data_IF_099414926262
#
_entry.id   IF_099414926262
#
_cell.length_a   1.000
_cell.length_b   1.000
_cell.length_c   1.000
_cell.angle_alpha   90.00
_cell.angle_beta   90.00
_cell.angle_gamma   90.00
#
_symmetry.space_group_name_H-M   'P 1'
#
loop_
_entity.id
_entity.type
_entity.pdbx_description
1 polymer ?
#
# COMPACT_ATOMS: atom_id res chain seq x y z
N UNK A 1 17.53 -14.38 -10.73
CA UNK A 1 17.41 -13.16 -11.17
C UNK A 1 16.59 -12.14 -11.01
N UNK A 2 16.65 -12.43 -9.87
CA UNK A 2 15.85 -11.22 -8.79
C UNK A 2 17.11 -10.60 -8.23
N UNK A 3 18.48 -10.86 -7.78
CA UNK A 3 19.09 -10.42 -7.35
C UNK A 3 19.97 -9.64 -8.06
N UNK A 4 20.04 -9.39 -9.39
CA UNK A 4 20.52 -8.48 -10.21
C UNK A 4 19.60 -7.09 -10.38
N UNK A 5 18.82 -7.14 -10.14
CA UNK A 5 18.28 -6.06 -10.18
C UNK A 5 18.49 -4.98 -9.14
N UNK A 6 18.84 -5.41 -7.58
CA UNK A 6 19.05 -4.38 -7.20
C UNK A 6 20.17 -3.84 -6.48
N UNK A 7 21.30 -4.54 -7.68
CA UNK A 7 22.76 -4.03 -7.35
C UNK A 7 23.35 -2.49 -8.16
N UNK A 8 21.96 -2.11 -8.28
CA UNK A 8 22.67 -0.54 -9.08
C UNK A 8 21.88 0.53 -8.41
N UNK A 9 21.33 0.29 -7.03
CA UNK A 9 20.68 1.74 -6.53
C UNK A 9 21.52 2.26 -5.72
N UNK A 10 22.47 2.93 -5.91
CA UNK A 10 22.82 4.58 -5.38
C UNK A 10 21.70 5.01 -5.62
N UNK A 11 20.67 4.59 -4.52
CA UNK A 11 19.28 5.80 -4.54
C UNK A 11 19.38 6.27 -3.35
N UNK A 12 19.40 7.16 -3.12
CA UNK A 12 19.14 7.65 -1.86
C UNK A 12 17.57 7.11 -0.99
N UNK A 13 18.17 6.37 0.13
CA UNK A 13 17.12 5.66 0.96
C UNK A 13 15.82 6.43 0.70
N UNK A 14 14.83 5.49 0.27
CA UNK A 14 13.35 6.47 0.24
C UNK A 14 12.86 6.50 1.61
N UNK A 15 12.15 7.40 2.17
CA UNK A 15 11.84 7.53 3.69
C UNK A 15 10.20 8.07 3.23
N UNK A 16 9.26 7.80 4.23
CA UNK A 16 8.26 8.02 4.23
C UNK A 16 7.85 9.43 3.95
N UNK A 17 8.52 10.21 4.11
CA UNK A 17 8.67 11.69 3.03
C UNK A 17 8.34 12.05 1.84
N UNK A 18 9.57 10.91 1.28
CA UNK A 18 10.29 11.16 -0.12
C UNK A 18 9.62 10.35 -0.79
N UNK A 19 8.54 9.22 -0.03
CA UNK A 19 7.47 8.40 -1.19
C UNK A 19 6.57 9.41 -1.38
N UNK A 20 6.09 10.36 -0.49
CA UNK A 20 4.80 10.83 -1.09
C UNK A 20 5.77 12.26 -1.65
N UNK A 21 6.73 12.45 -2.05
CA UNK A 21 7.05 13.29 -3.22
C UNK A 21 6.73 13.14 -4.60
N UNK A 22 5.66 13.44 -5.41
CA UNK A 22 5.51 13.08 -6.55
C UNK A 22 6.60 14.21 -7.62
N UNK A 23 6.90 15.22 -7.05
CA UNK A 23 8.04 15.48 -7.76
C UNK A 23 9.35 14.78 -7.82
N UNK A 24 9.54 13.99 -7.11
CA UNK A 24 10.61 12.87 -7.41
C UNK A 24 10.41 11.55 -8.44
N UNK A 25 8.58 11.21 -8.53
CA UNK A 25 8.49 9.96 -8.85
C UNK A 25 8.75 10.25 -11.01
N UNK A 26 9.78 8.97 -11.08
CA UNK A 26 9.30 9.24 -12.98
C UNK A 26 8.46 9.18 -13.57
N UNK A 27 7.90 9.70 -14.69
CA UNK A 27 7.01 9.22 -15.39
C UNK A 27 6.59 8.24 -16.81
N UNK A 28 6.18 7.33 -16.77
CA UNK A 28 5.71 6.37 -18.02
C UNK A 28 5.50 7.29 -19.26
N UNK A 29 5.84 7.08 -20.51
CA UNK A 29 5.33 7.72 -21.64
C UNK A 29 3.78 7.41 -21.77
N UNK A 30 2.90 8.45 -22.46
CA UNK A 30 1.78 7.93 -22.75
C UNK A 30 1.83 7.41 -24.28
N UNK A 31 0.88 6.09 -24.10
CA UNK A 31 0.53 5.26 -25.44
C UNK A 31 -0.79 6.17 -26.43
N UNK A 32 -0.57 6.38 -27.47
CA UNK A 32 -1.74 6.99 -28.21
C UNK A 32 -1.88 5.70 -29.14
N UNK A 33 -3.52 5.93 -29.42
CA UNK A 33 -3.97 5.32 -30.30
C UNK A 33 -4.75 3.22 -29.31
N UNK A 34 -4.21 3.50 -28.47
CA UNK A 34 -5.10 2.45 -27.53
C UNK A 34 -6.38 2.40 -27.87
N UNK A 35 -7.15 1.31 -28.18
CA UNK A 35 -8.61 1.26 -28.34
C UNK A 35 -9.31 0.54 -26.91
N UNK A 36 -10.49 0.44 -27.28
CA UNK A 36 -11.30 0.03 -25.60
C UNK A 36 -10.84 -1.20 -25.26
N UNK A 37 -10.81 -2.41 -25.72
CA UNK A 37 -9.93 -3.16 -24.88
C UNK A 37 -8.79 -3.29 -24.43
N UNK A 38 -7.91 -2.50 -25.04
CA UNK A 38 -6.29 -2.49 -24.80
C UNK A 38 -7.43 -1.52 -23.18
N UNK A 39 -7.51 -0.05 -22.68
CA UNK A 39 -7.90 0.38 -22.46
C UNK A 39 -8.38 -0.33 -20.62
N UNK A 40 -9.37 -1.28 -21.17
CA UNK A 40 -9.94 -1.76 -20.12
C UNK A 40 -8.78 -2.72 -19.57
N UNK A 41 -7.90 -3.54 -20.17
CA UNK A 41 -7.12 -4.26 -20.16
C UNK A 41 -6.01 -3.31 -18.30
N UNK A 42 -5.72 -2.02 -19.21
CA UNK A 42 -4.49 -1.60 -18.47
C UNK A 42 -5.52 -0.81 -16.98
N UNK A 43 -7.14 -0.74 -16.56
CA UNK A 43 -7.90 0.16 -16.18
C UNK A 43 -7.98 -1.65 -14.68
N UNK A 44 -7.44 -2.79 -15.39
CA UNK A 44 -7.19 -4.20 -14.34
C UNK A 44 -6.72 -3.86 -12.96
N UNK A 45 -5.69 -3.32 -12.95
CA UNK A 45 -4.94 -3.11 -11.79
C UNK A 45 -6.16 -2.13 -10.64
N UNK A 46 -6.52 -0.98 -10.99
CA UNK A 46 -7.46 -0.32 -10.45
C UNK A 46 -8.33 -1.26 -9.67
N UNK A 47 -9.12 -2.23 -9.83
CA UNK A 47 -10.00 -3.42 -9.36
C UNK A 47 -9.31 -3.83 -8.10
N UNK A 48 -8.27 -4.11 -8.08
CA UNK A 48 -7.84 -4.67 -6.96
C UNK A 48 -7.19 -3.80 -5.96
N UNK A 49 -7.03 -2.30 -6.29
CA UNK A 49 -6.43 -1.05 -5.24
C UNK A 49 -7.76 -0.94 -5.08
N UNK A 50 -8.66 -1.06 -5.74
CA UNK A 50 -10.33 -0.47 -5.00
C UNK A 50 -11.21 -1.52 -3.99
N UNK A 51 -10.34 -2.71 -3.82
CA UNK A 51 -10.62 -3.78 -3.07
C UNK A 51 -9.80 -3.28 -1.78
N UNK A 52 -8.20 -3.08 -1.79
CA UNK A 52 -7.68 -2.16 -0.82
C UNK A 52 -8.15 -1.49 -0.28
N UNK A 53 -8.63 -0.23 -1.15
CA UNK A 53 -9.15 1.34 -0.82
C UNK A 53 -10.23 0.87 0.14
N UNK A 54 -10.78 -0.41 0.37
CA UNK A 54 -12.45 -0.35 0.90
C UNK A 54 -12.22 -0.89 2.06
N UNK A 55 -11.03 -1.91 1.90
CA UNK A 55 -10.61 -2.35 3.34
C UNK A 55 -9.55 -1.23 4.66
N UNK A 56 -8.83 -1.01 3.65
CA UNK A 56 -8.63 0.26 4.83
C UNK A 56 -9.72 1.41 5.17
N UNK A 57 -10.23 1.37 4.34
CA UNK A 57 -11.16 2.69 4.90
C UNK A 57 -12.56 2.06 5.87
N UNK A 58 -12.59 0.66 5.61
CA UNK A 58 -13.35 -0.07 6.96
C UNK A 58 -12.53 -0.19 8.21
N UNK A 59 -10.91 -0.05 8.12
CA UNK A 59 -9.81 0.07 9.44
C UNK A 59 -10.42 1.81 9.64
N UNK A 60 -10.54 2.35 9.30
CA UNK A 60 -10.42 4.13 9.13
C UNK A 60 -11.46 4.08 9.68
N UNK A 61 -12.88 3.53 9.58
CA UNK A 61 -14.03 3.91 10.54
C UNK A 61 -14.12 3.42 11.77
N UNK A 62 -13.65 2.06 12.12
CA UNK A 62 -13.50 1.61 13.13
C UNK A 62 -12.43 2.20 14.16
N UNK A 63 -11.45 2.85 13.71
CA UNK A 63 -10.78 3.81 14.27
C UNK A 63 -11.48 5.08 14.59
N UNK A 64 -12.43 5.79 13.80
CA UNK A 64 -13.26 6.88 14.54
C UNK A 64 -14.74 6.32 15.28
N UNK A 65 -14.49 4.97 15.16
CA UNK A 65 -15.65 4.52 16.23
C UNK A 65 -14.91 4.57 17.40
N UNK A 66 -13.86 4.08 17.89
CA UNK A 66 -13.00 4.06 18.96
C UNK A 66 -12.45 5.04 19.75
N UNK A 67 -12.21 6.01 18.50
CA UNK A 67 -11.76 7.34 19.12
C UNK A 67 -13.12 8.02 19.34
N UNK A 68 -14.29 8.09 19.12
CA UNK A 68 -15.69 8.30 19.70
C UNK A 68 -16.11 7.61 21.11
N UNK A 69 -16.02 6.39 21.11
CA UNK A 69 -15.84 5.60 22.40
C UNK A 69 -15.26 6.33 23.54
N UNK A 70 -13.49 6.28 23.47
CA UNK A 70 -12.49 7.15 24.04
C UNK A 70 -12.73 7.73 24.68
N UNK A 71 -13.62 8.87 24.03
CA UNK A 71 -14.30 10.23 24.56
C UNK A 71 -15.60 10.17 25.57
N UNK A 72 -15.84 8.93 25.22
CA UNK A 72 -17.39 8.83 26.24
C UNK A 72 -16.85 8.29 27.80
N UNK A 73 -17.33 9.06 28.48
CA UNK A 73 -16.99 8.17 29.97
C UNK A 73 -17.68 7.06 30.44
N UNK A 74 -19.02 6.50 29.78
CA UNK A 74 -19.52 5.30 29.74
C UNK A 74 -19.36 4.41 29.34
N UNK A 75 -17.89 4.23 28.62
CA UNK A 75 -17.49 3.14 28.19
C UNK A 75 -16.56 2.08 29.18
N UNK A 76 -16.87 0.99 29.47
CA UNK A 76 -16.19 0.35 30.59
C UNK A 76 -14.63 -0.44 30.32
N UNK A 77 -13.67 -0.69 30.80
CA UNK A 77 -12.23 -1.23 30.51
C UNK A 77 -12.89 -2.57 29.46
N UNK A 78 -13.78 -3.13 29.70
CA UNK A 78 -13.50 -4.34 28.91
C UNK A 78 -14.03 -4.46 27.57
N UNK A 79 -15.44 -3.38 27.01
CA UNK A 79 -15.41 -2.85 25.73
C UNK A 79 -14.40 -2.44 25.34
N UNK A 80 -13.89 -1.57 25.84
CA UNK A 80 -12.66 -0.71 25.15
C UNK A 80 -11.67 -2.27 25.31
N UNK A 81 -11.02 -2.80 25.30
CA UNK A 81 -10.41 -4.13 25.44
C UNK A 81 -11.10 -5.12 23.81
N UNK A 82 -12.47 -4.86 24.04
CA UNK A 82 -12.78 -5.85 23.05
C UNK A 82 -12.59 -4.85 21.39
N UNK A 83 -12.67 -3.68 21.68
CA UNK A 83 -12.97 -2.60 20.50
C UNK A 83 -11.34 -2.47 19.82
N UNK A 84 -10.48 -2.63 21.10
CA UNK A 84 -9.10 -2.50 20.39
C UNK A 84 -8.32 -3.81 19.62
N UNK A 85 -8.71 -4.83 20.50
CA UNK A 85 -8.65 -6.70 19.79
C UNK A 85 -9.40 -5.99 17.96
N UNK A 86 -10.64 -6.14 18.00
CA UNK A 86 -11.37 -6.02 16.92
C UNK A 86 -10.13 -4.97 15.78
N UNK A 87 -10.09 -3.95 16.62
CA UNK A 87 -9.13 -2.84 15.34
C UNK A 87 -7.74 -3.84 15.37
N UNK A 88 -7.22 -4.61 16.07
CA UNK A 88 -5.78 -5.09 15.50
C UNK A 88 -5.62 -6.64 14.81
N UNK A 89 -7.54 -7.38 14.67
CA UNK A 89 -7.60 -8.35 13.83
C UNK A 89 -8.03 -7.90 12.49
N UNK A 90 -8.44 -6.44 12.25
CA UNK A 90 -8.71 -5.98 11.13
C UNK A 90 -7.41 -5.27 10.08
N UNK A 91 -6.40 -4.82 11.40
CA UNK A 91 -5.15 -4.63 11.10
C UNK A 91 -4.19 -5.46 9.66
N UNK A 92 -4.56 -6.62 11.18
CA UNK A 92 -3.63 -8.13 10.69
C UNK A 92 -3.89 -8.76 9.34
N UNK A 93 -5.64 -8.85 8.98
CA UNK A 93 -5.79 -9.09 7.86
C UNK A 93 -5.40 -8.42 6.44
N UNK A 94 -5.78 -7.03 7.15
CA UNK A 94 -5.37 -6.44 5.70
C UNK A 94 -4.03 -6.02 5.61
N UNK A 95 -2.73 -5.84 6.11
CA UNK A 95 -1.51 -6.17 6.05
C UNK A 95 -1.11 -7.21 5.36
N UNK A 96 -1.82 -8.69 5.61
CA UNK A 96 -1.69 -9.58 4.60
C UNK A 96 -1.91 -9.05 3.35
N UNK A 97 -3.08 -9.37 3.02
CA UNK A 97 -3.16 -9.34 1.76
C UNK A 97 -2.81 -8.11 0.95
N UNK A 98 -2.19 -7.16 1.53
CA UNK A 98 -1.77 -6.06 0.91
C UNK A 98 -0.01 -6.53 0.79
N UNK A 99 0.22 -7.31 1.39
CA UNK A 99 1.71 -7.82 1.37
C UNK A 99 1.64 -9.37 0.65
N UNK A 100 0.35 -9.89 -0.15
CA UNK A 100 0.43 -10.53 -0.97
C UNK A 100 0.25 -10.00 -2.07
N UNK A 101 -0.41 -9.21 -2.43
CA UNK A 101 -0.62 -7.99 -3.29
C UNK A 101 0.88 -7.51 -3.42
N UNK A 102 1.52 -6.88 -3.29
CA UNK A 102 2.83 -6.67 -3.75
C UNK A 102 3.85 -7.54 -4.08
N UNK A 103 3.82 -8.50 -3.13
CA UNK A 103 4.77 -9.81 -3.60
C UNK A 103 4.23 -10.43 -4.60
N UNK A 104 3.05 -10.42 -5.58
CA UNK A 104 2.88 -11.01 -6.85
C UNK A 104 2.89 -9.71 -8.13
N UNK A 105 3.27 -8.59 -7.42
CA UNK A 105 3.44 -7.37 -7.99
C UNK A 105 5.09 -7.61 -8.47
N UNK A 106 5.91 -7.59 -7.82
CA UNK A 106 6.98 -7.89 -7.38
C UNK A 106 8.29 -8.87 -8.20
N UNK A 107 6.95 -10.37 -8.13
CA UNK A 107 7.52 -11.59 -8.20
C UNK A 107 6.96 -11.65 -9.95
N UNK A 108 6.21 -11.33 -10.38
CA UNK A 108 5.69 -11.56 -11.84
C UNK A 108 5.23 -10.66 -12.65
N UNK A 109 4.23 -9.43 -12.06
CA UNK A 109 3.97 -8.19 -13.36
C UNK A 109 5.17 -6.90 -13.40
N UNK A 110 5.76 -6.88 -12.21
CA UNK A 110 7.25 -5.76 -12.36
C UNK A 110 8.33 -6.33 -13.21
N UNK A 111 8.88 -7.86 -13.19
CA UNK A 111 10.09 -8.19 -13.89
C UNK A 111 9.38 -7.83 -15.61
N UNK A 112 7.77 -8.38 -15.62
CA UNK A 112 7.10 -8.27 -17.44
C UNK A 112 7.89 -6.88 -17.37
N UNK A 113 7.13 -6.42 -16.93
CA UNK A 113 6.84 -4.53 -17.43
C UNK A 113 8.28 -3.95 -17.42
N UNK A 114 9.81 -4.61 -16.60
CA UNK A 114 10.66 -3.93 -16.55
C UNK A 114 11.33 -4.34 -17.79
N UNK A 115 11.03 -5.96 -18.25
CA UNK A 115 11.83 -6.36 -19.42
C UNK A 115 11.27 -5.79 -20.60
N UNK A 116 9.90 -5.83 -20.95
CA UNK A 116 8.95 -5.56 -22.43
C UNK A 116 9.15 -3.92 -22.39
N UNK A 117 8.77 -3.06 -21.26
CA UNK A 117 8.32 -1.60 -21.21
C UNK A 117 9.47 -0.65 -21.42
N UNK A 118 9.20 0.50 -22.18
CA UNK A 118 9.85 1.78 -22.37
C UNK A 118 11.14 1.91 -21.09
N UNK A 119 11.87 2.61 -20.79
CA UNK A 119 12.78 3.28 -20.36
C UNK A 119 12.44 4.07 -18.96
N UNK A 120 11.04 4.68 -19.23
CA UNK A 120 10.49 5.46 -18.79
C UNK A 120 9.47 4.29 -17.89
N UNK A 121 8.71 3.35 -18.53
CA UNK A 121 8.34 2.25 -17.38
C UNK A 121 9.14 1.48 -16.44
N UNK A 122 10.27 1.08 -17.36
CA UNK A 122 11.15 0.68 -16.28
C UNK A 122 11.98 1.44 -14.78
N UNK A 123 11.92 2.73 -15.01
CA UNK A 123 12.39 3.60 -13.83
C UNK A 123 10.64 3.94 -12.95
N UNK A 124 9.98 3.86 -13.38
CA UNK A 124 8.46 3.98 -12.67
C UNK A 124 8.15 2.16 -11.91
N UNK A 125 8.42 1.46 -12.57
CA UNK A 125 8.56 0.41 -11.62
C UNK A 125 9.77 0.02 -11.15
N UNK A 126 11.11 0.10 -10.95
CA UNK A 126 11.77 0.68 -10.07
C UNK A 126 11.56 1.40 -9.08
N UNK A 127 11.09 2.63 -9.46
CA UNK A 127 10.23 3.64 -7.90
C UNK A 127 9.54 2.78 -7.28
N UNK A 128 8.20 2.42 -7.96
CA UNK A 128 7.22 1.55 -7.27
C UNK A 128 8.29 -0.24 -6.57
N UNK A 129 8.51 -0.99 -6.81
CA UNK A 129 9.48 -1.52 -6.00
C UNK A 129 10.36 -0.71 -4.72
N UNK A 130 11.05 -0.15 -4.86
CA UNK A 130 11.60 0.87 -3.65
C UNK A 130 10.17 1.66 -2.47
N UNK A 131 9.16 1.91 -3.38
CA UNK A 131 7.99 1.93 -2.44
C UNK A 131 7.41 1.29 -1.61
N UNK A 132 7.38 -0.45 -2.21
CA UNK A 132 7.29 -1.18 -1.63
C UNK A 132 8.17 -1.76 -0.43
N UNK A 133 9.35 -1.31 0.05
CA UNK A 133 9.89 -1.63 1.04
C UNK A 133 9.42 -0.31 1.79
N UNK A 134 9.20 0.53 1.87
CA UNK A 134 8.89 2.20 2.80
C UNK A 134 7.12 1.20 3.23
N UNK A 135 6.55 0.90 2.29
CA UNK A 135 4.87 0.36 2.46
C UNK A 135 5.12 -0.76 3.34
N UNK A 136 6.08 -2.04 3.25
CA UNK A 136 6.30 -3.07 3.90
C UNK A 136 6.95 -2.74 5.51
N UNK A 137 7.98 -1.70 5.32
CA UNK A 137 8.33 -1.46 6.90
C UNK A 137 7.09 -0.89 7.59
N UNK A 138 5.93 0.04 6.94
CA UNK A 138 5.17 0.45 7.86
C UNK A 138 4.35 -0.58 8.29
N UNK A 139 4.02 -1.74 7.43
CA UNK A 139 3.06 -2.98 7.59
C UNK A 139 3.96 -3.85 8.72
N UNK A 140 5.34 -3.70 9.09
CA UNK A 140 5.85 -4.47 9.87
C UNK A 140 5.15 -3.40 11.26
N UNK A 141 5.82 -2.44 11.17
CA UNK A 141 5.87 -1.27 12.36
C UNK A 141 3.74 -1.44 13.05
N UNK A 142 3.37 -1.45 11.79
CA UNK A 142 1.57 -1.35 12.36
C UNK A 142 1.33 -2.87 13.08
N UNK A 143 2.27 -4.13 12.26
CA UNK A 143 1.84 -5.35 12.82
C UNK A 143 2.23 -5.30 14.87
N UNK A 144 2.81 -4.73 14.52
CA UNK A 144 4.33 -4.46 15.94
C UNK A 144 3.23 -4.08 17.05
N UNK A 145 2.87 -2.68 16.52
CA UNK A 145 1.98 -1.85 17.44
C UNK A 145 0.21 -2.22 17.62
N UNK A 146 -0.40 -2.81 16.66
CA UNK A 146 -1.64 -3.59 17.06
C UNK A 146 -1.36 -4.98 17.92
N UNK A 147 -0.21 -5.74 18.01
CA UNK A 147 0.43 -6.74 18.38
C UNK A 147 0.55 -6.21 19.77
N UNK A 148 1.18 -5.05 20.42
CA UNK A 148 1.51 -4.49 21.49
C UNK A 148 -0.20 -3.79 22.01
N UNK A 149 -0.86 -3.49 21.45
CA UNK A 149 -2.05 -2.91 22.09
C UNK A 149 -2.95 -4.04 22.21
N UNK A 150 -2.91 -5.18 21.25
CA UNK A 150 -3.74 -6.63 21.67
C UNK A 150 -3.40 -7.12 23.38
N UNK A 151 -1.79 -7.22 23.59
CA UNK A 151 -1.55 -7.87 24.82
C UNK A 151 -1.50 -6.53 25.96
N UNK A 152 -1.19 -5.44 25.77
CA UNK A 152 -1.69 -4.44 27.01
C UNK A 152 -2.82 -3.29 26.11
N UNK A 153 -4.16 -3.43 26.00
CA UNK A 153 -5.13 -2.34 25.39
C UNK A 153 -4.79 -1.27 26.46
N UNK A 154 -4.41 0.26 25.90
CA UNK A 154 -4.56 0.64 26.41
C UNK A 154 -4.46 2.18 25.62
N UNK A 155 -5.12 3.57 25.71
CA UNK A 155 -4.92 4.59 25.17
C UNK A 155 -3.65 4.81 24.25
N UNK A 156 -2.48 4.95 24.93
CA UNK A 156 -1.13 5.14 24.22
C UNK A 156 -0.64 3.91 23.18
N UNK A 157 -1.32 2.89 23.40
CA UNK A 157 -0.67 1.61 22.65
C UNK A 157 -1.64 1.79 21.40
N UNK A 158 -2.96 2.28 21.85
CA UNK A 158 -3.85 2.42 21.02
C UNK A 158 -3.49 3.69 19.79
N UNK A 159 -2.87 4.91 20.46
CA UNK A 159 -2.44 5.69 19.78
C UNK A 159 -1.60 5.97 18.69
N UNK A 160 -0.31 5.30 19.33
CA UNK A 160 0.49 4.53 18.30
C UNK A 160 0.23 3.64 17.23
N UNK A 161 -0.43 2.86 17.16
CA UNK A 161 -0.98 1.68 16.20
C UNK A 161 -1.55 2.53 15.41
N UNK A 162 -2.62 4.07 15.96
CA UNK A 162 -3.39 4.34 15.19
C UNK A 162 -2.75 5.34 13.82
N UNK A 163 -1.61 6.01 14.82
CA UNK A 163 -0.45 6.95 14.03
C UNK A 163 0.00 6.15 13.14
N UNK A 164 0.44 4.61 13.21
CA UNK A 164 1.42 4.25 12.10
C UNK A 164 0.26 3.54 10.81
N UNK A 165 -1.16 3.42 11.29
CA UNK A 165 -2.07 3.33 10.16
C UNK A 165 -2.47 4.20 9.76
N UNK A 166 -2.49 5.54 10.02
CA UNK A 166 -2.87 6.57 9.07
C UNK A 166 -1.82 6.95 7.98
N UNK A 167 -0.66 6.38 8.51
CA UNK A 167 0.45 6.77 8.10
C UNK A 167 0.48 5.67 6.45
N UNK A 168 0.43 4.44 7.09
CA UNK A 168 0.44 3.65 6.15
C UNK A 168 -0.94 3.68 5.10
N UNK A 169 -1.64 3.87 5.47
CA UNK A 169 -2.87 4.56 4.47
C UNK A 169 -2.95 5.12 3.57
N UNK A 170 -2.33 6.45 3.97
CA UNK A 170 -1.61 7.58 3.18
C UNK A 170 -0.91 7.39 2.08
N UNK A 171 0.34 6.51 2.85
CA UNK A 171 1.15 5.79 1.88
C UNK A 171 0.88 4.98 0.80
N UNK A 172 0.02 4.31 1.13
CA UNK A 172 -0.81 2.69 -0.08
C UNK A 172 -1.75 3.51 -0.96
N UNK A 173 -2.81 4.79 -0.27
CA UNK A 173 -3.33 5.68 -1.78
C UNK A 173 -2.22 5.99 -2.54
N UNK A 174 -1.37 6.79 -1.79
CA UNK A 174 -0.38 8.06 -2.80
C UNK A 174 0.04 6.69 -3.90
N UNK A 175 0.73 5.55 -3.07
CA UNK A 175 1.50 4.26 -3.98
C UNK A 175 0.39 4.40 -5.19
N UNK A 176 -0.83 3.62 -4.68
CA UNK A 176 -1.65 2.90 -5.94
C UNK A 176 -2.04 4.14 -6.77
N UNK A 177 -2.50 5.36 -6.18
CA UNK A 177 -2.78 6.13 -7.43
C UNK A 177 -1.76 6.47 -8.30
N UNK A 178 -0.22 6.60 -7.79
CA UNK A 178 1.24 6.36 -8.92
C UNK A 178 1.14 5.93 -9.99
N UNK A 179 1.18 4.16 -9.07
CA UNK A 179 1.01 2.90 -10.16
C UNK A 179 -0.05 3.01 -11.47
N UNK A 180 -1.32 2.95 -10.95
CA UNK A 180 -2.85 2.83 -12.00
C UNK A 180 -2.20 4.17 -12.46
N UNK A 181 -1.54 5.60 -12.68
CA UNK A 181 -1.39 6.44 -13.51
C UNK A 181 -0.45 5.87 -14.52
N UNK A 182 0.53 5.96 -13.70
CA UNK A 182 1.63 5.31 -14.73
C UNK A 182 1.77 3.86 -15.36
N UNK A 183 1.30 3.22 -15.11
CA UNK A 183 1.41 1.66 -15.61
C UNK A 183 0.21 1.90 -16.16
N UNK A 184 -0.85 2.24 -16.11
CA UNK A 184 -2.09 1.92 -17.12
C UNK A 184 -2.00 1.53 -18.46
N UNK A 185 -0.81 2.65 -19.65
CA UNK A 185 -1.07 2.24 -20.53
C UNK A 185 0.36 1.43 -20.62
N UNK A 186 1.15 1.47 -20.30
CA UNK A 186 1.86 0.27 -20.55
C UNK A 186 1.38 -1.35 -19.97
N UNK A 187 0.34 -1.53 -19.52
CA UNK A 187 -0.46 -2.71 -18.79
C UNK A 187 -1.69 -2.68 -20.26
N UNK A 188 -1.90 -1.73 -20.71
CA UNK A 188 -2.76 -2.20 -22.13
C UNK A 188 -2.36 -2.55 -23.08
N UNK A 189 -1.08 -2.63 -23.12
CA UNK A 189 -0.15 -3.03 -24.57
C UNK A 189 0.65 -5.00 -24.30
N UNK A 190 1.75 -4.58 -22.56
CA UNK A 190 2.01 -5.81 -22.12
C UNK A 190 1.04 -6.47 -21.34
N UNK A 191 1.14 -7.89 -21.68
CA UNK A 191 0.32 -9.12 -21.20
C UNK A 191 0.84 -9.65 -19.91
N UNK A 192 0.61 -9.07 -18.50
CA UNK A 192 1.30 -9.54 -17.54
C UNK A 192 0.29 -10.24 -16.83
N UNK A 193 -0.69 -10.91 -17.52
CA UNK A 193 -1.32 -11.93 -16.66
C UNK A 193 -2.41 -11.53 -15.75
N UNK A 194 -2.64 -10.72 -15.44
CA UNK A 194 -4.04 -10.54 -14.53
C UNK A 194 -5.19 -10.25 -14.97
#
# INVERSE_FOLDING_TARGET
MVSHVMANLDQEKLTRVTLLDDSKRPKAPKIEGLNAVQRARGRRLKWFHDHHRAQLAEVARALETLDAAALSEQVNKLDMSANYRMFGNLCGQECQMLTGHHTIEDMHMFPLLHEEGSDGVKKVVERLMAEHLVVHELIEELEQRAWACLQNPSPETFAAAKKTFLDLNTSVRSHFGYEETELEDALSVIDVGI
#
